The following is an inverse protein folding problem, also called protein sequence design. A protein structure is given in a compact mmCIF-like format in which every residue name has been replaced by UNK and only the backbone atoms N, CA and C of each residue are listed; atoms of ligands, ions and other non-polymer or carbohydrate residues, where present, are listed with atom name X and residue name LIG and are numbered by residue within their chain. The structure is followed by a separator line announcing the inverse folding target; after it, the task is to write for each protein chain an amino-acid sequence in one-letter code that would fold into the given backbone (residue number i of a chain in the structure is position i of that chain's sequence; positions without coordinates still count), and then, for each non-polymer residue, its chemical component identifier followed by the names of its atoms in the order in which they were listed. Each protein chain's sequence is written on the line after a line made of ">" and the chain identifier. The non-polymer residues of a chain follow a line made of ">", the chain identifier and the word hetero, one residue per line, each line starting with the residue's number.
data_IF_745686077310
#
_entry.id   IF_745686077310
#
_cell.length_a   1.000
_cell.length_b   1.000
_cell.length_c   1.000
_cell.angle_alpha   90.00
_cell.angle_beta   90.00
_cell.angle_gamma   90.00
#
_symmetry.space_group_name_H-M   'P 1'
#
loop_
_entity.id
_entity.type
_entity.pdbx_description
1 polymer ?
#
# COMPACT_ATOMS: atom_id res chain seq x y z
N UNK A 1 5.07 16.41 21.04
CA UNK A 1 3.52 17.01 20.47
C UNK A 1 3.35 15.97 19.66
N UNK A 2 4.30 15.21 18.97
CA UNK A 2 4.07 14.47 17.94
C UNK A 2 3.27 12.36 18.69
N UNK A 3 3.44 12.47 19.46
CA UNK A 3 3.35 10.96 20.01
C UNK A 3 1.76 10.43 19.93
N UNK A 4 1.01 11.65 20.33
CA UNK A 4 -0.57 11.96 20.41
C UNK A 4 -1.37 11.43 18.85
N UNK A 5 -0.31 12.01 18.28
CA UNK A 5 -1.25 12.18 16.63
C UNK A 5 -0.63 11.15 15.83
N UNK A 6 0.54 10.91 16.25
CA UNK A 6 0.43 9.01 15.96
C UNK A 6 -0.31 8.31 16.45
N UNK A 7 -0.99 8.43 17.12
CA UNK A 7 -2.14 7.49 17.46
C UNK A 7 -3.27 7.78 16.74
N UNK A 8 -3.53 8.75 15.82
CA UNK A 8 -4.62 9.08 14.84
C UNK A 8 -4.10 7.76 13.67
N UNK A 9 -5.19 7.31 13.18
CA UNK A 9 -5.02 6.28 12.34
C UNK A 9 -4.67 6.76 11.30
N UNK A 10 -3.60 6.23 10.47
CA UNK A 10 -3.34 7.08 9.25
C UNK A 10 -2.30 8.14 9.19
N UNK A 11 -2.45 8.94 9.91
CA UNK A 11 -1.75 9.90 10.48
C UNK A 11 -0.09 9.65 10.14
N UNK A 12 0.63 8.58 10.54
CA UNK A 12 1.78 8.95 10.33
C UNK A 12 2.36 8.26 9.06
N UNK A 13 1.34 7.77 8.38
CA UNK A 13 1.98 7.30 7.40
C UNK A 13 1.67 8.63 5.97
N UNK A 14 0.78 9.55 6.54
CA UNK A 14 0.64 10.51 5.77
C UNK A 14 2.41 11.67 6.09
N UNK A 15 2.24 12.00 7.39
CA UNK A 15 3.53 12.32 8.54
C UNK A 15 4.72 12.34 7.41
N UNK A 16 4.86 10.86 7.03
CA UNK A 16 6.68 10.33 7.17
C UNK A 16 6.68 9.79 5.66
N UNK A 17 5.27 9.70 4.80
CA UNK A 17 5.31 8.84 3.91
C UNK A 17 4.78 9.43 2.41
N UNK A 18 4.06 10.04 2.93
CA UNK A 18 2.74 11.58 2.29
C UNK A 18 3.24 12.75 1.81
N UNK A 19 4.41 13.07 2.15
CA UNK A 19 4.67 15.03 2.17
C UNK A 19 4.23 15.98 1.67
N UNK A 20 4.30 15.19 -0.01
CA UNK A 20 3.64 16.58 -0.95
C UNK A 20 2.29 16.13 -1.28
N UNK A 21 0.97 17.22 -1.86
CA UNK A 21 0.12 16.85 -1.81
C UNK A 21 -0.44 16.23 -3.54
N UNK A 22 0.58 15.85 -4.12
CA UNK A 22 0.79 15.20 -5.32
C UNK A 22 0.64 13.49 -4.90
N UNK A 23 1.78 12.74 -4.01
CA UNK A 23 1.79 11.52 -3.17
C UNK A 23 0.83 11.58 -2.39
N UNK A 24 -0.22 12.35 -1.93
CA UNK A 24 -1.39 12.05 -1.03
C UNK A 24 -2.47 11.51 -2.41
N UNK A 25 -2.73 12.74 -3.27
CA UNK A 25 -3.69 12.27 -4.41
C UNK A 25 -3.29 10.92 -4.78
N UNK A 26 -2.54 10.75 -5.46
CA UNK A 26 -1.37 8.90 -5.61
C UNK A 26 -1.99 7.94 -4.61
N UNK A 27 -1.99 8.50 -3.72
CA UNK A 27 -2.16 7.36 -2.50
C UNK A 27 -3.43 7.16 -2.71
N UNK A 28 -4.20 7.78 -2.70
CA UNK A 28 -5.92 7.74 -3.23
C UNK A 28 -6.23 7.34 -3.74
N UNK A 29 -6.00 7.73 -5.20
CA UNK A 29 -6.02 7.12 -6.41
C UNK A 29 -5.62 5.09 -7.08
N UNK A 30 -4.52 5.40 -6.20
CA UNK A 30 -3.77 3.96 -6.27
C UNK A 30 -3.92 3.08 -5.12
N UNK A 31 -4.68 3.30 -3.63
CA UNK A 31 -5.07 2.57 -3.15
C UNK A 31 -6.41 2.46 -2.46
N UNK A 32 -6.66 3.66 -2.30
CA UNK A 32 -8.24 4.11 -1.50
C UNK A 32 -9.27 3.45 -2.54
N UNK A 33 -9.30 4.32 -3.64
CA UNK A 33 -10.55 4.03 -4.79
C UNK A 33 -10.20 2.36 -5.55
N UNK A 34 -9.42 1.78 -5.35
CA UNK A 34 -9.29 0.23 -6.08
C UNK A 34 -9.84 -0.13 -5.06
N UNK A 35 -9.64 -0.20 -3.80
CA UNK A 35 -9.75 -1.14 -2.57
C UNK A 35 -11.63 -0.63 -2.42
N UNK A 36 -12.36 0.64 -2.60
CA UNK A 36 -13.27 1.14 -2.65
C UNK A 36 -14.29 0.00 -3.55
N UNK A 37 -13.35 0.60 -5.05
CA UNK A 37 -13.99 -0.40 -5.87
C UNK A 37 -13.98 -2.03 -5.86
N UNK A 38 -13.26 -2.91 -5.41
CA UNK A 38 -13.41 -3.79 -4.93
C UNK A 38 -14.50 -4.27 -4.28
N UNK A 39 -14.53 -3.39 -2.74
CA UNK A 39 -15.85 -3.95 -2.38
C UNK A 39 -17.37 -3.55 -3.13
N UNK A 40 -17.47 -2.41 -3.63
CA UNK A 40 -18.35 -2.48 -4.67
C UNK A 40 -18.57 -3.44 -5.34
N UNK A 41 -17.92 -3.65 -6.34
CA UNK A 41 -17.93 -4.77 -7.21
C UNK A 41 -18.44 -5.89 -6.57
N UNK A 42 -18.53 -6.54 -5.48
CA UNK A 42 -18.45 -7.36 -4.79
C UNK A 42 -20.05 -7.42 -3.87
N UNK A 43 -20.48 -6.15 -3.18
CA UNK A 43 -20.98 -5.82 -2.56
C UNK A 43 -21.47 -4.30 -2.91
N UNK A 44 -22.93 -4.20 -3.64
CA UNK A 44 -23.64 -3.20 -3.93
C UNK A 44 -23.86 -2.33 -2.84
N UNK A 45 -24.24 -2.41 -1.60
CA UNK A 45 -24.78 -2.06 -0.38
C UNK A 45 -23.66 -1.56 0.72
N UNK A 46 -22.59 -0.77 0.09
CA UNK A 46 -21.46 -0.83 1.13
C UNK A 46 -22.06 0.08 2.34
N UNK A 47 -21.30 -0.43 3.76
CA UNK A 47 -21.66 0.23 4.82
C UNK A 47 -20.49 0.97 5.35
N UNK A 48 -20.49 2.42 4.58
CA UNK A 48 -19.18 3.28 5.25
C UNK A 48 -18.63 2.95 6.32
N UNK A 49 -19.73 2.81 7.17
CA UNK A 49 -18.56 2.66 8.49
C UNK A 49 -17.75 1.46 8.96
N UNK A 50 -18.80 0.39 8.71
CA UNK A 50 -17.87 -0.97 8.70
C UNK A 50 -16.79 -0.65 7.76
N UNK A 51 -16.53 0.01 6.62
CA UNK A 51 -15.66 0.24 5.69
C UNK A 51 -14.26 1.46 6.19
N UNK A 52 -14.71 2.17 7.02
CA UNK A 52 -14.06 3.40 7.87
C UNK A 52 -13.16 2.80 9.11
N UNK A 53 -14.05 1.88 9.59
CA UNK A 53 -13.50 0.84 10.82
C UNK A 53 -12.10 -0.04 10.33
N UNK A 54 -12.84 -0.71 9.16
CA UNK A 54 -11.80 -1.54 8.63
C UNK A 54 -10.53 -0.80 8.08
N UNK A 55 -10.22 0.43 7.82
CA UNK A 55 -9.38 0.98 7.39
C UNK A 55 -8.86 1.50 8.80
N UNK A 56 -9.81 2.06 9.36
CA UNK A 56 -8.67 2.34 10.71
C UNK A 56 -8.05 0.81 11.74
N UNK A 57 -8.64 -0.18 11.84
CA UNK A 57 -7.85 -1.17 12.44
C UNK A 57 -6.52 -1.40 11.19
N UNK A 58 -7.29 -0.83 9.87
CA UNK A 58 -5.83 -1.82 9.12
C UNK A 58 -4.44 -0.92 9.38
N UNK A 59 -4.91 0.58 9.72
CA UNK A 59 -3.51 1.34 9.49
C UNK A 59 -2.97 1.32 10.99
N UNK A 60 -3.85 1.10 12.08
CA UNK A 60 -3.09 1.15 13.31
C UNK A 60 -2.37 0.23 13.34
N UNK A 61 -2.53 -1.11 12.99
CA UNK A 61 -1.60 -2.27 12.48
C UNK A 61 -0.25 -1.81 11.45
N UNK A 62 -0.54 -1.77 10.33
CA UNK A 62 0.20 -1.14 9.08
C UNK A 62 1.19 -0.37 9.58
N UNK A 63 0.93 0.70 10.63
CA UNK A 63 1.58 1.37 11.01
C UNK A 63 2.52 1.39 11.74
N UNK A 64 2.30 0.02 12.81
CA UNK A 64 3.18 -0.12 13.60
C UNK A 64 4.28 -0.66 13.10
N UNK A 65 4.48 -1.31 11.65
CA UNK A 65 5.33 -2.08 10.91
C UNK A 65 6.25 -0.53 10.76
N UNK A 66 5.48 0.49 9.98
CA UNK A 66 6.13 1.69 9.69
C UNK A 66 6.99 2.45 11.04
N UNK A 67 6.51 2.43 12.12
CA UNK A 67 6.65 2.80 13.20
C UNK A 67 8.54 1.78 13.40
N UNK A 68 8.49 0.43 13.87
CA UNK A 68 9.33 -0.17 14.11
C UNK A 68 10.52 -0.04 12.97
N UNK A 69 9.86 -0.08 11.24
CA UNK A 69 11.00 -0.20 10.17
C UNK A 69 11.66 1.56 10.91
N UNK A 70 11.47 2.46 10.88
CA UNK A 70 12.18 3.62 10.89
C UNK A 70 12.56 4.25 12.22
N UNK A 71 12.35 3.80 13.40
CA UNK A 71 13.08 3.54 14.71
C UNK A 71 13.83 2.53 14.80
N UNK A 72 13.10 1.29 15.05
CA UNK A 72 14.34 -0.22 15.30
C UNK A 72 15.32 -0.55 14.31
N UNK A 73 14.79 -0.63 12.73
CA UNK A 73 15.66 -1.48 11.71
C UNK A 73 16.40 -0.30 11.32
N UNK A 74 16.44 0.82 10.91
CA UNK A 74 16.98 1.45 10.67
C UNK A 74 18.52 1.96 11.31
N UNK A 75 18.20 1.23 12.74
CA UNK A 75 19.74 1.48 13.63
C UNK A 75 20.70 0.55 13.02
N UNK A 76 20.27 -0.45 12.18
CA UNK A 76 21.25 -1.41 11.49
C UNK A 76 21.34 -1.87 10.23
N UNK A 77 21.05 -0.26 9.93
CA UNK A 77 21.08 -0.17 8.10
C UNK A 77 22.26 0.52 8.04
N UNK A 78 23.20 0.10 6.89
CA UNK A 78 24.68 0.46 6.51
C UNK A 78 23.82 1.81 6.21
N UNK A 79 22.62 2.53 5.14
CA UNK A 79 22.66 3.75 4.36
C UNK A 79 20.78 4.23 4.97
N UNK A 80 20.20 3.84 5.91
CA UNK A 80 19.46 4.16 6.60
C UNK A 80 18.42 5.28 5.76
N UNK A 81 16.99 5.08 5.26
CA UNK A 81 16.20 6.08 5.05
C UNK A 81 15.32 6.93 5.87
N UNK A 82 16.09 7.74 6.83
CA UNK A 82 15.62 8.85 7.78
C UNK A 82 14.48 9.53 7.07
N UNK A 83 13.48 9.32 7.88
CA UNK A 83 11.72 9.92 7.39
C UNK A 83 11.20 10.98 8.26
N UNK A 84 11.90 10.61 9.90
CA UNK A 84 11.83 11.87 10.79
C UNK A 84 12.70 12.26 11.39
N UNK A 85 12.60 13.94 11.66
CA UNK A 85 13.21 14.74 12.39
C UNK A 85 13.84 14.02 13.51
N UNK A 86 14.97 14.92 14.02
CA UNK A 86 15.78 14.20 15.00
C UNK A 86 14.95 14.43 16.35
N UNK A 87 13.99 15.45 16.65
CA UNK A 87 13.47 15.61 17.83
C UNK A 87 11.86 14.29 18.03
N UNK A 88 11.56 14.15 16.47
CA UNK A 88 10.40 13.39 16.52
C UNK A 88 10.47 11.90 16.85
N UNK A 89 12.13 11.84 16.08
CA UNK A 89 13.06 10.70 16.46
C UNK A 89 12.48 10.31 18.19
N UNK A 90 13.26 11.30 18.78
CA UNK A 90 13.37 10.61 20.00
C UNK A 90 12.43 10.39 20.91
N UNK A 91 11.62 11.12 20.67
CA UNK A 91 10.08 11.22 21.74
C UNK A 91 9.42 9.81 21.14
N UNK A 92 9.52 9.82 19.86
CA UNK A 92 8.83 8.41 19.46
C UNK A 92 9.94 6.80 19.70
N UNK A 93 11.13 6.91 19.79
CA UNK A 93 12.03 6.19 20.13
C UNK A 93 11.70 5.76 22.02
N UNK A 94 11.51 6.66 22.91
CA UNK A 94 11.96 6.63 24.32
C UNK A 94 9.96 6.33 24.45
N UNK A 95 8.63 6.90 23.50
CA UNK A 95 7.07 6.12 24.03
C UNK A 95 7.00 5.14 22.90
N UNK A 96 8.23 4.24 22.27
CA UNK A 96 7.64 3.06 21.06
C UNK A 96 6.66 2.10 21.62
N UNK A 97 6.72 1.42 23.04
CA UNK A 97 6.22 0.76 23.42
C UNK A 97 4.85 1.15 23.77
N UNK A 98 4.67 2.35 23.75
CA UNK A 98 2.83 2.86 24.47
C UNK A 98 2.39 2.66 23.18
N UNK A 99 3.25 3.91 22.29
CA UNK A 99 2.18 4.31 20.89
C UNK A 99 1.90 2.93 20.46
N UNK A 100 2.53 2.06 20.04
CA UNK A 100 2.67 0.35 19.55
C UNK A 100 1.19 -0.03 20.57
N UNK A 101 1.24 -0.54 21.88
CA UNK A 101 0.56 -0.82 22.38
C UNK A 101 -1.18 -0.38 22.10
N UNK A 102 -0.71 1.16 22.31
CA UNK A 102 -2.35 1.58 22.24
C UNK A 102 -2.79 1.52 20.53
N UNK A 103 -2.09 1.40 19.64
CA UNK A 103 -2.23 0.95 18.31
C UNK A 103 -3.09 -0.40 17.98
N UNK A 104 -2.83 -1.47 19.53
CA UNK A 104 -3.18 -2.58 18.79
C UNK A 104 -4.44 -2.44 19.41
N UNK A 105 -4.97 -1.18 20.51
CA UNK A 105 -5.89 -1.38 21.86
C UNK A 105 -6.97 -0.67 20.73
N UNK A 106 -6.56 -0.02 19.39
CA UNK A 106 -7.11 1.10 18.71
C UNK A 106 -7.92 0.01 17.27
N UNK A 107 -7.38 -1.05 17.05
CA UNK A 107 -7.40 -2.30 15.92
C UNK A 107 -8.22 -3.00 17.01
N UNK A 108 -8.43 -3.59 18.13
CA UNK A 108 -8.73 -4.41 18.69
C UNK A 108 -10.42 -3.30 18.60
N UNK A 109 -10.76 -2.69 19.31
CA UNK A 109 -11.92 -1.66 19.39
C UNK A 109 -12.61 -1.68 17.64
N UNK A 110 -11.69 -1.35 17.04
CA UNK A 110 -12.47 -1.52 15.89
C UNK A 110 -12.96 -3.12 15.51
N UNK A 111 -11.94 -3.74 15.64
CA UNK A 111 -12.46 -4.98 15.37
C UNK A 111 -14.09 -5.68 16.44
N UNK A 112 -13.98 -5.38 17.45
CA UNK A 112 -14.99 -5.93 18.09
C UNK A 112 -16.45 -4.76 17.80
N UNK A 113 -16.31 -3.23 17.38
CA UNK A 113 -17.67 -2.55 16.53
C UNK A 113 -17.61 -3.65 15.68
N UNK A 114 -17.13 -3.50 14.37
CA UNK A 114 -17.25 -4.49 13.59
C UNK A 114 -18.30 -6.01 13.68
N UNK A 115 -17.65 -6.56 14.87
CA UNK A 115 -18.68 -7.68 15.04
C UNK A 115 -19.65 -7.46 16.01
N UNK A 116 -20.00 -6.20 16.36
CA UNK A 116 -21.30 -6.09 16.83
C UNK A 116 -22.12 -4.91 15.67
N UNK A 117 -21.93 -5.32 14.53
CA UNK A 117 -22.45 -4.56 13.35
C UNK A 117 -22.39 -5.94 12.69
N UNK A 118 -22.45 -7.74 12.81
CA UNK A 118 -22.90 -8.59 12.13
C UNK A 118 -21.47 -8.90 11.24
N UNK A 119 -20.48 -8.08 11.17
CA UNK A 119 -19.66 -8.45 9.85
C UNK A 119 -18.25 -9.89 10.29
N UNK A 120 -17.39 -10.22 9.08
CA UNK A 120 -16.85 -11.31 9.45
C UNK A 120 -15.36 -11.03 10.27
N UNK A 121 -15.73 -10.09 11.31
CA UNK A 121 -14.58 -9.51 11.83
C UNK A 121 -12.67 -11.08 11.98
N UNK A 122 -12.68 -12.13 12.20
CA UNK A 122 -12.23 -13.47 12.45
C UNK A 122 -11.08 -13.20 11.14
N UNK A 123 -11.95 -13.05 10.03
CA UNK A 123 -10.88 -12.80 8.48
C UNK A 123 -9.87 -11.30 8.40
N UNK A 124 -10.95 -10.59 8.76
CA UNK A 124 -10.34 -9.16 8.95
C UNK A 124 -8.98 -9.29 10.52
N UNK A 125 -9.55 -10.32 10.92
CA UNK A 125 -8.49 -10.10 12.20
C UNK A 125 -7.25 -10.89 11.69
N UNK A 126 -7.21 -12.24 11.00
CA UNK A 126 -6.42 -12.90 10.49
C UNK A 126 -6.07 -12.25 9.17
N UNK A 127 -5.92 -11.18 8.70
CA UNK A 127 -5.01 -10.30 7.56
C UNK A 127 -4.27 -9.78 8.33
N UNK A 128 -4.64 -8.64 9.21
CA UNK A 128 -4.23 -7.86 10.24
C UNK A 128 -2.90 -8.54 11.30
N UNK A 129 -3.13 -9.69 11.24
CA UNK A 129 -2.17 -10.58 12.27
C UNK A 129 -1.08 -10.88 11.03
N UNK A 130 -1.23 -11.25 9.53
CA UNK A 130 -0.52 -11.81 8.89
C UNK A 130 0.31 -10.40 8.73
N UNK A 131 -0.17 -8.95 8.24
CA UNK A 131 0.40 -7.78 7.82
C UNK A 131 1.38 -7.85 9.31
N UNK A 132 0.99 -7.91 10.45
CA UNK A 132 1.56 -7.63 11.46
C UNK A 132 3.42 -8.78 11.47
N UNK A 133 2.75 -9.78 11.21
CA UNK A 133 3.70 -10.97 10.91
C UNK A 133 4.54 -10.96 9.97
N UNK A 134 3.64 -10.48 8.76
CA UNK A 134 4.53 -10.27 7.27
C UNK A 134 5.47 -9.09 7.55
N UNK A 135 5.55 -7.78 8.36
CA UNK A 135 5.95 -6.71 9.00
C UNK A 135 7.15 -6.88 9.61
N UNK A 136 7.11 -8.13 11.07
CA UNK A 136 8.42 -8.41 11.39
C UNK A 136 9.52 -9.32 10.77
N UNK A 137 8.80 -9.95 9.68
CA UNK A 137 10.29 -10.71 8.79
C UNK A 137 10.72 -9.68 8.01
N UNK A 138 9.70 -8.96 7.40
CA UNK A 138 10.38 -7.92 6.05
C UNK A 138 11.31 -7.14 6.85
N UNK A 139 11.24 -6.46 8.22
CA UNK A 139 12.09 -5.72 9.18
C UNK A 139 13.42 -6.29 9.59
N UNK A 140 13.47 -7.79 9.55
CA UNK A 140 14.50 -8.55 9.16
C UNK A 140 15.51 -8.72 8.29
N UNK A 141 14.44 -9.27 6.91
CA UNK A 141 15.16 -9.65 5.67
C UNK A 141 15.89 -8.33 5.30
N UNK A 142 17.00 -8.43 4.57
CA UNK A 142 17.45 -8.35 3.57
C UNK A 142 17.82 -8.66 2.39
N UNK A 143 18.10 -7.69 1.07
CA UNK A 143 18.28 -8.60 -0.38
C UNK A 143 17.01 -8.77 -1.03
N UNK A 144 17.30 -9.97 -1.80
CA UNK A 144 16.13 -10.21 -2.84
C UNK A 144 14.92 -11.08 -1.69
N UNK A 145 15.08 -11.58 -0.74
CA UNK A 145 14.12 -12.29 -0.25
C UNK A 145 13.29 -11.12 0.31
N UNK A 146 13.70 -9.30 0.72
CA UNK A 146 12.72 -8.53 1.10
C UNK A 146 12.24 -7.76 -0.08
N UNK A 147 12.22 -8.80 -1.39
CA UNK A 147 11.25 -8.38 -2.47
C UNK A 147 9.94 -8.95 -1.90
N UNK A 148 9.89 -10.27 -2.10
CA UNK A 148 8.69 -11.20 -1.61
C UNK A 148 7.94 -10.69 -0.69
N UNK A 149 8.72 -10.20 0.47
CA UNK A 149 8.08 -9.89 2.09
C UNK A 149 7.43 -8.73 1.67
N UNK A 150 8.02 -7.81 0.47
CA UNK A 150 7.24 -6.54 0.29
C UNK A 150 6.00 -6.33 -0.72
N UNK A 151 6.20 -7.33 -1.51
CA UNK A 151 4.82 -8.09 -2.61
C UNK A 151 3.89 -8.69 -1.62
N UNK A 152 4.05 -9.53 -0.49
CA UNK A 152 3.26 -10.30 0.25
C UNK A 152 2.31 -9.33 1.14
N UNK A 153 3.17 -8.22 1.57
CA UNK A 153 2.45 -6.57 2.60
C UNK A 153 2.04 -6.08 1.66
N UNK A 154 2.04 -5.95 0.50
CA UNK A 154 1.27 -4.98 -0.72
C UNK A 154 0.17 -5.80 -0.91
N UNK A 155 0.06 -7.15 -1.23
CA UNK A 155 -1.27 -7.32 -1.14
C UNK A 155 -2.14 -8.10 -0.16
N UNK A 156 -1.66 -7.92 0.91
CA UNK A 156 -2.08 -8.25 2.51
C UNK A 156 -3.33 -6.82 2.72
N UNK A 157 -2.07 -5.82 2.88
CA UNK A 157 -2.42 -3.98 2.76
C UNK A 157 -3.96 -3.89 1.89
N UNK A 158 -3.85 -4.36 0.32
CA UNK A 158 -4.93 -3.71 -0.47
C UNK A 158 -6.35 -4.85 -0.05
N UNK A 159 -5.84 -6.21 0.14
CA UNK A 159 -7.01 -7.04 0.65
C UNK A 159 -7.79 -6.98 1.64
N UNK A 160 -6.75 -6.37 2.78
CA UNK A 160 -7.33 -6.53 4.33
C UNK A 160 -8.91 -5.82 4.36
N UNK A 161 -9.19 -4.96 3.77
CA UNK A 161 -10.66 -4.16 4.14
C UNK A 161 -11.82 -4.75 3.28
N UNK A 162 -11.47 -5.23 1.99
CA UNK A 162 -12.58 -6.09 0.98
C UNK A 162 -12.95 -7.57 1.68
N UNK A 163 -11.95 -7.89 2.17
CA UNK A 163 -12.26 -9.60 2.91
C UNK A 163 -13.56 -9.37 3.99
N UNK A 164 -13.66 -8.04 4.45
CA UNK A 164 -15.06 -7.68 5.51
C UNK A 164 -16.22 -8.07 4.49
N UNK A 165 -16.21 -7.59 3.26
CA UNK A 165 -17.55 -7.12 2.31
C UNK A 165 -17.33 -8.61 1.55
N UNK A 166 -16.54 -9.73 1.46
CA UNK A 166 -16.43 -10.42 0.60
C UNK A 166 -16.04 -11.91 0.62
N UNK A 167 -17.11 -12.73 0.21
CA UNK A 167 -16.87 -14.25 0.87
C UNK A 167 -15.53 -14.81 0.18
N UNK A 168 -15.17 -14.60 -1.59
CA UNK A 168 -14.44 -15.21 -1.97
C UNK A 168 -13.07 -14.81 -1.43
N UNK A 169 -12.57 -14.94 -0.42
CA UNK A 169 -11.29 -14.50 -0.42
C UNK A 169 -9.80 -14.46 -1.43
N UNK A 170 -10.07 -15.42 -2.05
CA UNK A 170 -9.03 -15.47 -3.48
C UNK A 170 -9.12 -15.02 -4.44
N UNK A 171 -10.47 -14.76 -4.93
CA UNK A 171 -10.55 -13.33 -5.78
C UNK A 171 -9.52 -12.44 -5.37
N UNK A 172 -10.23 -11.91 -4.01
CA UNK A 172 -9.57 -10.58 -3.76
C UNK A 172 -8.15 -10.82 -4.03
N UNK A 173 -7.85 -11.76 -3.44
CA UNK A 173 -5.94 -11.76 -3.31
C UNK A 173 -5.85 -11.79 -4.15
N UNK A 174 -6.46 -12.45 -5.49
CA UNK A 174 -6.00 -12.45 -6.74
C UNK A 174 -5.77 -11.25 -7.71
N UNK A 175 -7.13 -10.90 -7.20
CA UNK A 175 -7.07 -9.20 -8.09
C UNK A 175 -6.07 -7.97 -7.93
N UNK A 176 -5.61 -8.09 -5.89
CA UNK A 176 -4.49 -7.30 -5.82
C UNK A 176 -3.48 -7.83 -6.38
N UNK A 177 -3.39 -9.24 -6.47
CA UNK A 177 -1.72 -9.93 -6.66
C UNK A 177 -1.62 -9.68 -8.34
N UNK A 178 -2.65 -9.26 -9.23
CA UNK A 178 -2.44 -9.16 -10.76
C UNK A 178 -2.43 -7.53 -11.10
N UNK A 179 -3.23 -6.69 -10.46
CA UNK A 179 -3.58 -5.51 -10.74
C UNK A 179 -2.11 -4.41 -9.34
N UNK A 180 -1.60 -5.09 -8.54
CA UNK A 180 -0.78 -4.18 -7.69
C UNK A 180 0.23 -5.07 -7.50
N UNK A 181 0.26 -6.00 -6.86
CA UNK A 181 1.80 -7.05 -6.37
C UNK A 181 2.73 -7.12 -7.33
N UNK A 182 2.45 -8.13 -8.55
CA UNK A 182 3.29 -7.93 -9.23
C UNK A 182 3.92 -6.97 -10.18
N UNK A 183 3.25 -5.78 -10.42
CA UNK A 183 4.23 -4.84 -10.86
C UNK A 183 4.96 -4.21 -9.78
N UNK A 184 4.21 -4.11 -8.13
CA UNK A 184 5.15 -3.65 -7.37
C UNK A 184 6.00 -4.15 -7.27
N UNK A 185 6.61 -5.81 -7.30
CA UNK A 185 7.65 -6.60 -7.51
C UNK A 185 8.72 -6.44 -7.99
N UNK A 186 8.51 -6.05 -9.94
CA UNK A 186 8.77 -5.97 -10.37
C UNK A 186 9.74 -4.19 -10.70
N UNK A 187 9.23 -3.16 -9.71
CA UNK A 187 8.91 -1.92 -9.32
C UNK A 187 10.26 -2.08 -8.47
N UNK A 188 9.89 -2.74 -7.38
CA UNK A 188 11.07 -2.68 -6.44
C UNK A 188 12.33 -3.35 -6.71
N UNK A 189 11.92 -4.89 -7.23
CA UNK A 189 13.58 -5.34 -8.14
C UNK A 189 14.09 -5.04 -8.63
N UNK A 190 13.37 -3.86 -9.73
CA UNK A 190 14.25 -3.15 -10.70
C UNK A 190 15.75 -1.72 -10.11
N UNK A 191 15.32 -1.89 -8.64
CA UNK A 191 16.59 -0.86 -7.77
C UNK A 191 17.63 -1.32 -7.81
N UNK A 192 18.85 -0.88 -8.10
CA UNK A 192 20.06 -0.93 -8.09
C UNK A 192 20.41 -2.29 -7.05
N UNK A 193 20.03 -1.18 -5.63
CA UNK A 193 20.40 -2.59 -4.39
C UNK A 193 20.08 -4.39 -4.96
N UNK A 194 19.45 -4.67 -5.67
CA UNK A 194 18.64 -6.05 -5.63
C UNK A 194 19.78 -6.74 -6.52
N UNK A 195 20.75 -6.25 -7.86
CA UNK A 195 21.43 -6.91 -8.73
C UNK A 195 20.50 -7.80 -9.09
N UNK A 196 19.37 -7.15 -10.05
CA UNK A 196 18.51 -7.85 -10.80
C UNK A 196 18.38 -6.89 -12.10
N UNK A 197 19.67 -7.66 -12.75
CA UNK A 197 19.43 -6.76 -14.27
C UNK A 197 18.58 -6.53 -15.17
N UNK A 198 18.03 -8.05 -15.57
CA UNK A 198 16.66 -8.55 -16.16
C UNK A 198 15.57 -7.40 -15.43
N UNK A 199 15.41 -6.81 -14.82
CA UNK A 199 14.14 -6.04 -13.84
C UNK A 199 14.91 -4.77 -13.95
N UNK A 200 15.82 -4.28 -14.38
CA UNK A 200 16.77 -3.36 -14.15
C UNK A 200 16.79 -2.97 -15.91
N UNK A 201 16.61 -3.92 -16.18
CA UNK A 201 16.75 -3.23 -18.13
C UNK A 201 14.87 -2.76 -18.61
N UNK A 202 13.77 -4.52 -17.70
CA UNK A 202 12.78 -4.05 -17.88
C UNK A 202 12.26 -2.61 -17.66
N UNK A 203 12.61 -2.01 -16.54
CA UNK A 203 12.11 -0.48 -15.70
C UNK A 203 12.85 0.20 -16.00
N UNK A 204 13.80 0.06 -16.87
CA UNK A 204 14.83 1.51 -17.56
C UNK A 204 13.63 2.63 -17.31
N UNK A 205 12.56 2.95 -17.98
CA UNK A 205 11.76 3.81 -17.54
C UNK A 205 11.21 3.35 -17.25
N UNK A 206 10.36 3.48 -15.39
CA UNK A 206 9.72 3.04 -14.88
C UNK A 206 8.08 3.34 -14.77
N UNK A 207 7.65 4.65 -15.34
CA UNK A 207 6.26 5.39 -15.89
C UNK A 207 5.96 3.98 -17.42
N UNK A 208 7.12 4.41 -18.29
CA UNK A 208 6.70 3.71 -19.47
C UNK A 208 6.11 2.45 -19.26
N UNK A 209 6.67 1.63 -18.04
CA UNK A 209 6.69 0.40 -17.97
C UNK A 209 5.61 -0.08 -17.35
N UNK A 210 5.26 1.00 -16.26
CA UNK A 210 3.64 0.94 -15.88
C UNK A 210 2.56 1.12 -16.77
N UNK A 211 2.80 2.05 -17.85
CA UNK A 211 1.68 2.25 -18.55
C UNK A 211 1.49 0.55 -19.70
N UNK A 212 2.72 -0.12 -20.05
CA UNK A 212 3.00 -1.25 -21.01
C UNK A 212 2.49 -2.12 -19.81
N UNK A 213 2.80 -1.90 -18.91
CA UNK A 213 1.95 -3.45 -17.83
C UNK A 213 0.17 -3.19 -17.79
N UNK A 214 -0.29 -2.20 -17.45
CA UNK A 214 -1.85 -2.24 -17.35
C UNK A 214 -2.15 -2.44 -19.03
N UNK A 215 -1.86 -1.65 -20.20
CA UNK A 215 -2.13 -2.02 -21.38
C UNK A 215 -2.04 -3.63 -21.72
N UNK A 216 -0.75 -4.65 -21.33
CA UNK A 216 -0.66 -5.95 -21.34
C UNK A 216 -2.28 -7.02 -20.52
N UNK A 217 -2.44 -6.01 -19.47
CA UNK A 217 -3.41 -6.11 -18.24
C UNK A 217 -5.11 -6.05 -19.20
N UNK A 218 -5.27 -4.91 -20.20
CA UNK A 218 -6.20 -5.01 -20.23
C UNK A 218 -6.52 -5.80 -22.04
N UNK A 219 -5.36 -5.87 -22.63
CA UNK A 219 -5.25 -6.93 -23.92
C UNK A 219 -6.16 -7.79 -23.16
N UNK A 220 -5.13 -8.51 -22.11
CA UNK A 220 -5.73 -10.09 -21.48
C UNK A 220 -7.09 -10.15 -20.84
N UNK A 221 -7.21 -8.80 -20.22
CA UNK A 221 -8.86 -8.68 -19.66
C UNK A 221 -10.01 -8.89 -20.63
N UNK A 222 -9.77 -8.43 -22.02
CA UNK A 222 -10.29 -8.25 -23.64
C UNK A 222 -10.79 -9.60 -24.05
N UNK A 223 -9.93 -10.54 -23.88
CA UNK A 223 -10.21 -11.51 -24.34
C UNK A 223 -10.54 -12.62 -23.15
N UNK A 224 -10.70 -12.20 -21.87
CA UNK A 224 -11.20 -13.16 -20.73
C UNK A 224 -12.97 -12.41 -20.32
N UNK A 225 -13.20 -11.07 -20.33
CA UNK A 225 -14.47 -10.63 -19.87
C UNK A 225 -13.97 -9.20 -19.31
N UNK A 226 -14.53 -8.54 -20.43
CA UNK A 226 -14.77 -6.73 -20.31
C UNK A 226 -15.40 -6.46 -18.77
N UNK A 227 -16.19 -6.97 -18.72
CA UNK A 227 -17.33 -6.89 -17.24
C UNK A 227 -16.29 -7.09 -15.91
N UNK A 228 -15.53 -8.09 -16.18
CA UNK A 228 -14.69 -8.63 -15.02
C UNK A 228 -14.05 -7.12 -14.36
N UNK A 229 -14.04 -7.46 -12.82
CA UNK A 229 -13.05 -6.27 -12.21
C UNK A 229 -12.04 -6.05 -12.43
N UNK A 230 -11.43 -7.14 -13.08
CA UNK A 230 -9.97 -7.15 -13.84
C UNK A 230 -10.04 -6.23 -14.87
N UNK A 231 -10.78 -6.09 -15.48
CA UNK A 231 -10.93 -5.70 -16.89
C UNK A 231 -11.09 -3.84 -16.28
N UNK A 232 -11.78 -3.71 -15.56
CA UNK A 232 -12.18 -2.27 -14.94
C UNK A 232 -10.93 -1.77 -14.04
N UNK A 233 -10.88 -2.65 -13.31
CA UNK A 233 -9.47 -2.02 -12.78
C UNK A 233 -7.90 -1.63 -13.42
N UNK A 234 -8.17 -2.85 -14.68
CA UNK A 234 -6.46 -2.65 -15.87
C UNK A 234 -7.16 -1.58 -16.15
N UNK A 235 -8.52 -0.90 -16.75
CA UNK A 235 -8.28 -0.03 -17.92
C UNK A 235 -8.03 1.38 -16.52
N UNK A 236 -8.49 1.50 -15.29
CA UNK A 236 -8.64 2.67 -14.63
C UNK A 236 -7.35 3.02 -14.25
N UNK A 237 -6.09 1.99 -14.11
CA UNK A 237 -5.27 1.84 -14.08
C UNK A 237 -4.26 2.15 -15.22
N UNK A 238 -4.51 2.11 -16.43
CA UNK A 238 -4.06 2.44 -17.35
C UNK A 238 -4.16 4.09 -17.47
N UNK A 239 -5.56 4.35 -17.23
CA UNK A 239 -5.64 6.01 -17.78
C UNK A 239 -4.99 6.77 -16.92
N UNK A 240 -5.27 6.13 -15.55
CA UNK A 240 -3.85 6.84 -14.42
C UNK A 240 -2.67 7.11 -14.73
N UNK A 241 -2.36 5.63 -15.12
CA UNK A 241 -0.96 6.09 -15.11
C UNK A 241 -0.07 6.45 -16.73
N UNK A 242 -1.59 6.55 -17.77
CA UNK A 242 -0.98 7.29 -19.22
C UNK A 242 -0.79 8.58 -19.06
N UNK A 243 -2.01 9.34 -17.61
CA UNK A 243 -2.17 10.57 -17.48
C UNK A 243 -0.87 11.04 -16.83
N UNK A 244 -0.08 10.49 -16.04
CA UNK A 244 1.21 10.85 -14.88
C UNK A 244 1.91 11.10 -16.05
N UNK A 245 2.17 9.96 -17.06
CA UNK A 245 3.59 9.61 -17.56
C UNK A 245 3.52 10.87 -18.69
N UNK A 246 2.05 11.11 -19.47
CA UNK A 246 2.02 12.38 -20.13
C UNK A 246 2.41 13.97 -19.27
N UNK A 247 1.85 13.95 -18.18
CA UNK A 247 2.46 15.11 -17.61
C UNK A 247 3.71 15.54 -17.28
N UNK A 248 4.34 14.14 -17.05
CA UNK A 248 5.89 14.31 -16.75
C UNK A 248 6.77 14.53 -18.07
N UNK A 249 5.94 13.66 -18.64
CA UNK A 249 7.19 14.00 -20.37
C UNK A 249 6.92 15.56 -21.10
N UNK A 250 5.11 16.06 -20.70
CA UNK A 250 4.47 17.71 -21.06
C UNK A 250 6.04 18.35 -20.01
N UNK A 251 6.01 18.18 -18.81
CA UNK A 251 6.65 18.80 -17.65
C UNK A 251 8.70 18.90 -18.47
N UNK A 252 9.11 18.08 -18.64
CA UNK A 252 10.50 17.56 -19.14
C UNK A 252 10.72 18.67 -20.43
N UNK A 253 9.82 18.96 -21.47
CA UNK A 253 9.84 19.38 -22.63
C UNK A 253 9.53 20.84 -22.41
N UNK A 254 9.00 20.96 -20.99
CA UNK A 254 8.69 22.68 -20.91
C UNK A 254 10.23 22.88 -20.33
N UNK A 255 10.84 22.22 -19.51
CA UNK A 255 12.09 22.61 -18.71
C UNK A 255 13.30 22.39 -19.60
N UNK A 256 12.97 22.12 -21.26
CA UNK A 256 13.67 21.97 -22.16
C UNK A 256 13.99 23.43 -22.83
N UNK A 257 12.24 24.06 -22.93
CA UNK A 257 12.25 25.14 -23.87
C UNK A 257 12.66 26.59 -23.29
N UNK A 258 13.13 26.32 -22.13
CA UNK A 258 12.89 27.25 -21.26
C UNK A 258 14.45 27.37 -20.77
N UNK A 259 15.07 27.14 -21.46
CA UNK A 259 16.59 27.37 -21.68
C UNK A 259 17.25 27.68 -22.89
N UNK A 260 16.65 28.68 -23.66
CA UNK A 260 17.15 28.92 -25.05
C UNK A 260 16.56 30.60 -24.54
#
# INVERSE_FOLDING_TARGET
>A
MIEWKVLIPFYYTVYTRLKDTMNRISYITTFFIPVLFVIYYFDRNIDLVAVILGFVALFSIYEIGYLKNDIVTTKFEKNPTLRLDKESYSILDENLKRVVLSKYIIALVSLVAIWLMGYQVLILGSFLLLIDLTYRIHNRVRGRTALITFMVLSILRYSAVPVLFVSDLFSVIMIFTITIGILRFIEKGSRKKFHLKWLQHLCKEINQFRVLYYLSLVIVAFVIDLNSVYSILAMYYLIYRTIIYLMIRIKANKNQIGFT
#
